data_IF_810192796860
#
_entry.id   IF_810192796860
#
_cell.length_a   1.000
_cell.length_b   1.000
_cell.length_c   1.000
_cell.angle_alpha   90.00
_cell.angle_beta   90.00
_cell.angle_gamma   90.00
#
_symmetry.space_group_name_H-M   'P 1'
#
loop_
_entity.id
_entity.type
_entity.pdbx_description
1 polymer ?
#
# COMPACT_ATOMS: atom_id res chain seq x y z
N UNK A 1 3.87 -35.98 34.22
CA UNK A 1 4.53 -35.73 33.07
C UNK A 1 3.28 -35.49 32.15
N UNK A 2 2.05 -36.49 31.83
CA UNK A 2 1.00 -35.34 30.81
C UNK A 2 0.18 -34.52 31.00
N UNK A 3 0.09 -33.70 32.42
CA UNK A 3 -0.79 -33.06 32.83
C UNK A 3 0.14 -31.39 32.44
N UNK A 4 1.27 -31.10 32.64
CA UNK A 4 1.93 -30.13 32.30
C UNK A 4 1.79 -30.40 30.46
N UNK A 5 1.99 -31.18 29.37
CA UNK A 5 2.53 -31.41 28.23
C UNK A 5 0.89 -30.69 27.28
N UNK A 6 -0.28 -30.88 27.96
CA UNK A 6 -1.66 -30.51 27.57
C UNK A 6 -1.82 -29.15 28.07
N UNK A 7 -0.98 -28.63 29.49
CA UNK A 7 -1.53 -27.46 29.97
C UNK A 7 -0.39 -26.24 28.89
N UNK A 8 0.73 -26.45 28.34
CA UNK A 8 1.47 -25.78 27.30
C UNK A 8 0.62 -26.08 25.94
N UNK A 9 0.58 -26.94 25.17
CA UNK A 9 -0.66 -26.77 24.06
C UNK A 9 -1.63 -26.34 24.41
N UNK A 10 -2.54 -25.85 24.91
CA UNK A 10 -3.96 -25.03 25.27
C UNK A 10 -3.00 -23.52 25.57
N UNK A 11 -2.08 -23.23 26.65
CA UNK A 11 -1.28 -22.23 25.81
C UNK A 11 -0.95 -21.78 24.69
N UNK A 12 -0.47 -22.84 23.86
CA UNK A 12 0.07 -22.20 22.72
C UNK A 12 -0.99 -21.61 22.02
N UNK A 13 -2.19 -22.42 22.23
CA UNK A 13 -3.56 -22.24 21.22
C UNK A 13 -3.99 -20.63 21.62
N UNK A 14 -3.94 -19.90 22.81
CA UNK A 14 -4.01 -18.78 23.20
C UNK A 14 -3.32 -17.62 22.72
N UNK A 15 -2.07 -18.21 22.42
CA UNK A 15 -0.92 -17.33 21.67
C UNK A 15 -1.27 -17.12 20.06
N UNK A 16 -2.60 -16.25 20.13
CA UNK A 16 -2.97 -15.95 18.31
C UNK A 16 -1.54 -15.36 17.78
N UNK A 17 -1.16 -16.55 16.65
CA UNK A 17 0.24 -15.29 15.88
C UNK A 17 -0.41 -13.99 15.80
N UNK A 18 0.15 -12.72 16.24
CA UNK A 18 -0.24 -11.53 16.13
C UNK A 18 -0.01 -11.60 14.35
N UNK A 19 -1.03 -11.22 13.55
CA UNK A 19 -1.09 -11.10 12.31
C UNK A 19 -0.80 -9.49 12.20
N UNK A 20 0.65 -9.37 12.07
CA UNK A 20 1.09 -7.86 11.57
C UNK A 20 0.28 -7.41 10.02
N UNK A 21 -0.72 -7.32 9.87
CA UNK A 21 -1.40 -6.33 8.72
C UNK A 21 -0.37 -5.46 8.05
N UNK A 22 0.20 -6.25 6.90
CA UNK A 22 1.18 -5.64 6.03
C UNK A 22 0.26 -4.45 5.53
N UNK A 23 0.44 -3.12 5.94
CA UNK A 23 0.28 -2.11 5.25
C UNK A 23 1.16 -1.45 4.21
N UNK A 24 0.43 -1.84 2.67
CA UNK A 24 1.00 -0.90 1.67
C UNK A 24 0.78 0.42 1.13
N UNK A 25 1.84 0.87 1.11
CA UNK A 25 1.09 2.58 0.35
C UNK A 25 2.15 3.20 -0.82
N UNK A 26 0.10 3.42 -1.57
CA UNK A 26 0.90 3.48 -3.04
C UNK A 26 0.40 4.78 -3.27
N UNK A 27 0.84 5.39 -4.21
CA UNK A 27 0.39 6.54 -4.49
C UNK A 27 0.92 6.25 -6.01
N UNK A 28 -0.14 7.53 -7.56
CA UNK A 28 -0.11 6.87 -8.95
C UNK A 28 0.71 8.49 -9.01
N UNK A 29 1.70 8.91 -9.56
CA UNK A 29 2.37 9.57 -10.44
C UNK A 29 3.16 9.12 -11.53
N UNK A 30 3.32 9.80 -12.47
CA UNK A 30 3.80 9.78 -14.07
C UNK A 30 4.60 10.44 -14.40
N UNK A 31 5.36 11.57 -13.39
CA UNK A 31 6.50 12.37 -13.34
C UNK A 31 6.35 12.59 -12.06
N UNK A 32 8.37 12.90 -12.10
CA UNK A 32 9.01 13.15 -10.69
C UNK A 32 8.54 14.61 -10.16
N UNK A 33 7.54 15.06 -9.80
CA UNK A 33 7.31 16.59 -9.42
C UNK A 33 7.80 16.76 -7.78
N UNK A 34 7.37 17.69 -7.72
CA UNK A 34 7.34 18.24 -6.15
C UNK A 34 7.10 17.77 -5.24
N UNK A 35 5.35 17.61 -5.35
CA UNK A 35 4.90 17.01 -4.59
C UNK A 35 5.12 15.25 -4.49
N UNK A 36 5.62 14.42 -5.40
CA UNK A 36 5.92 13.18 -5.03
C UNK A 36 7.25 13.19 -4.03
N UNK A 37 8.33 14.09 -4.44
CA UNK A 37 9.81 14.11 -3.26
C UNK A 37 8.92 14.86 -2.37
N UNK A 38 8.31 15.25 -2.27
CA UNK A 38 7.96 16.06 -0.66
C UNK A 38 7.34 14.48 0.10
N UNK A 39 6.05 14.14 -0.71
CA UNK A 39 5.86 12.96 0.09
C UNK A 39 6.79 11.57 -0.01
N UNK A 40 7.59 11.40 -0.46
CA UNK A 40 8.56 9.97 -0.86
C UNK A 40 9.41 11.13 0.69
N UNK A 41 9.82 12.19 0.97
CA UNK A 41 10.53 12.84 1.98
C UNK A 41 9.84 12.54 3.49
N UNK A 42 8.67 12.71 3.44
CA UNK A 42 8.11 12.34 4.56
C UNK A 42 7.74 10.87 4.75
N UNK A 43 7.28 10.42 3.83
CA UNK A 43 7.91 8.33 4.24
C UNK A 43 8.85 8.15 4.69
N UNK A 44 9.54 8.38 4.19
CA UNK A 44 11.37 8.52 4.68
C UNK A 44 11.22 8.05 6.39
N UNK A 45 11.43 9.36 6.58
CA UNK A 45 10.68 9.75 7.47
C UNK A 45 10.19 8.86 9.13
N UNK A 46 9.28 8.37 8.63
CA UNK A 46 8.88 7.56 9.45
C UNK A 46 8.64 5.81 8.35
N UNK A 47 9.68 5.44 8.30
CA UNK A 47 10.06 4.20 7.62
C UNK A 47 8.92 4.13 6.75
N UNK A 48 8.45 4.67 6.29
CA UNK A 48 7.20 4.17 5.40
C UNK A 48 7.77 3.77 3.87
N UNK A 49 7.40 2.87 3.67
CA UNK A 49 7.57 2.04 1.88
C UNK A 49 6.53 2.33 1.52
N UNK A 50 6.56 3.54 0.16
CA UNK A 50 5.54 3.90 -0.62
C UNK A 50 5.59 3.38 -1.84
N UNK A 51 5.34 2.48 -2.95
CA UNK A 51 5.21 1.95 -3.92
C UNK A 51 4.44 3.01 -5.33
N UNK A 52 5.49 3.36 -6.26
CA UNK A 52 4.90 4.35 -7.21
C UNK A 52 4.46 4.21 -8.50
N UNK A 53 3.44 4.36 -8.50
CA UNK A 53 2.63 3.65 -10.09
C UNK A 53 2.87 4.82 -10.97
N UNK A 54 2.71 3.83 -12.57
CA UNK A 54 2.92 4.77 -13.62
C UNK A 54 3.64 5.76 -13.65
N UNK A 55 5.18 5.62 -12.63
CA UNK A 55 6.28 6.58 -13.35
C UNK A 55 6.39 6.45 -14.76
N UNK A 56 6.53 7.68 -15.49
CA UNK A 56 7.34 7.79 -17.15
C UNK A 56 5.78 7.36 -17.59
N UNK A 57 4.73 7.14 -17.19
CA UNK A 57 3.64 6.79 -18.13
C UNK A 57 3.52 8.19 -18.82
N UNK A 58 2.75 8.68 -20.33
CA UNK A 58 2.44 9.49 -21.08
C UNK A 58 0.84 9.88 -20.37
N UNK A 59 1.18 11.37 -19.76
CA UNK A 59 -0.19 11.75 -18.55
C UNK A 59 -1.09 12.53 -19.85
N UNK A 60 -2.62 11.33 -20.00
CA UNK A 60 -3.47 11.46 -21.11
C UNK A 60 -4.62 11.88 -20.16
N UNK A 61 -4.82 12.43 -19.08
CA UNK A 61 -5.39 12.75 -18.27
C UNK A 61 -6.22 14.15 -18.17
N UNK A 62 -5.84 14.51 -19.11
CA UNK A 62 -5.97 16.41 -19.20
C UNK A 62 -5.24 17.56 -18.14
N UNK A 63 -6.08 18.46 -18.67
CA UNK A 63 -5.18 19.73 -17.12
C UNK A 63 -6.07 19.44 -16.74
N UNK A 64 -5.49 18.47 -15.00
CA UNK A 64 -6.50 18.04 -14.00
C UNK A 64 -6.82 20.16 -13.02
N UNK A 65 -5.93 20.90 -13.52
CA UNK A 65 -6.45 22.12 -13.04
C UNK A 65 -7.47 22.96 -13.82
N UNK A 66 -7.89 22.36 -14.87
CA UNK A 66 -8.72 23.27 -15.86
C UNK A 66 -9.94 22.44 -15.67
N UNK A 67 -9.92 21.17 -15.78
CA UNK A 67 -11.10 19.59 -16.14
C UNK A 67 -11.05 18.83 -14.75
N UNK A 68 -12.25 18.16 -14.37
CA UNK A 68 -12.26 16.94 -14.06
C UNK A 68 -11.48 15.60 -14.55
N UNK A 69 -9.95 15.81 -14.10
CA UNK A 69 -8.76 14.74 -14.10
C UNK A 69 -9.10 13.86 -13.13
N UNK A 70 -8.00 12.74 -13.01
CA UNK A 70 -7.59 11.48 -11.74
C UNK A 70 -8.37 10.36 -13.10
N UNK A 71 -9.20 10.32 -13.91
CA UNK A 71 -9.72 8.83 -14.07
C UNK A 71 -8.68 7.63 -14.55
N UNK A 72 -6.79 8.56 -14.99
CA UNK A 72 -6.40 7.93 -15.00
C UNK A 72 -5.28 7.12 -13.72
N UNK A 73 -5.40 7.58 -13.19
CA UNK A 73 -4.65 7.52 -12.10
C UNK A 73 -5.64 6.24 -11.36
N UNK A 74 -6.81 5.95 -11.51
CA UNK A 74 -7.61 4.85 -11.46
C UNK A 74 -7.38 3.71 -12.02
N UNK A 75 -7.49 4.32 -13.03
CA UNK A 75 -6.87 3.07 -14.56
C UNK A 75 -5.73 2.55 -13.63
N UNK A 76 -4.89 2.99 -13.43
CA UNK A 76 -3.19 2.92 -13.14
C UNK A 76 -3.18 1.81 -11.67
N UNK A 77 -4.30 2.17 -10.60
CA UNK A 77 -4.06 1.70 -9.46
C UNK A 77 -5.03 0.59 -9.63
N UNK A 78 -6.52 0.75 -10.64
CA UNK A 78 -7.09 -0.75 -10.79
C UNK A 78 -6.01 -1.75 -11.44
N UNK A 79 -5.44 -1.55 -12.76
CA UNK A 79 -4.49 -2.70 -13.25
C UNK A 79 -3.45 -2.95 -12.34
N UNK A 80 -2.27 -2.06 -11.37
CA UNK A 80 -2.12 -2.48 -10.41
C UNK A 80 -2.74 -3.91 -9.82
N UNK A 81 -3.79 -2.96 -9.01
CA UNK A 81 -4.79 -4.28 -7.85
C UNK A 81 -5.12 -5.51 -8.70
N UNK A 82 -5.20 -5.38 -9.83
CA UNK A 82 -5.51 -7.21 -10.83
C UNK A 82 -4.39 -8.00 -10.72
N UNK A 83 -2.96 -7.33 -10.36
CA UNK A 83 -1.75 -8.11 -10.57
C UNK A 83 -1.31 -8.40 -9.10
N UNK A 84 -1.53 -7.72 -7.93
CA UNK A 84 -0.99 -8.02 -7.07
C UNK A 84 -1.76 -8.85 -6.10
N UNK A 85 -0.67 -9.67 -5.70
CA UNK A 85 -1.75 -10.71 -4.78
C UNK A 85 -2.05 -10.68 -3.42
N UNK A 86 -3.20 -10.52 -3.12
CA UNK A 86 -3.81 -10.09 -1.77
C UNK A 86 -3.42 -11.02 -1.10
N UNK A 87 -3.65 -11.08 0.39
CA UNK A 87 -4.27 -12.07 1.45
C UNK A 87 -5.49 -11.57 1.98
N UNK A 88 -6.30 -12.05 3.59
CA UNK A 88 -7.51 -11.58 4.05
C UNK A 88 -7.00 -10.00 4.50
N UNK A 89 -5.30 -10.28 4.94
CA UNK A 89 -5.08 -9.33 6.23
C UNK A 89 -4.39 -8.51 5.32
N UNK A 90 -4.09 -7.91 4.00
CA UNK A 90 -3.77 -6.96 3.12
C UNK A 90 -4.73 -5.56 3.37
N UNK A 91 -3.90 -4.68 3.63
CA UNK A 91 -4.14 -3.19 3.98
C UNK A 91 -3.73 -2.72 2.84
N UNK A 92 -4.30 -1.83 2.02
CA UNK A 92 -3.78 -0.92 0.88
C UNK A 92 -4.20 0.57 1.24
N UNK A 93 -2.97 1.36 1.42
CA UNK A 93 -3.45 2.86 1.40
C UNK A 93 -2.90 3.31 -0.23
N UNK A 94 -4.22 4.22 0.07
CA UNK A 94 -4.22 5.04 -1.52
C UNK A 94 -3.70 6.41 -1.07
N UNK A 95 -2.56 7.34 -1.60
CA UNK A 95 -2.52 8.39 -1.14
C UNK A 95 -2.16 9.25 -2.64
N UNK A 96 -2.51 10.70 -3.08
CA UNK A 96 -2.21 11.24 -3.80
C UNK A 96 -0.78 12.14 -3.49
N UNK A 97 0.07 12.42 -4.66
CA UNK A 97 0.97 12.91 -4.60
C UNK A 97 1.61 14.09 -5.89
#
# INVERSE_FOLDING_TARGET
MFFTTTLVFLLSSFITPYVKSEVLVVTVATEDTDGLRRLKKSAQNYDINIEVLGMGEEWNGGDTRIERGGGQKIRILRDWLKNYNYDENSMILFVDA
#
